data_IF_454917577260
#
_entry.id   IF_454917577260
#
_cell.length_a   1.000
_cell.length_b   1.000
_cell.length_c   1.000
_cell.angle_alpha   90.00
_cell.angle_beta   90.00
_cell.angle_gamma   90.00
#
_symmetry.space_group_name_H-M   'P 1'
#
loop_
_entity.id
_entity.type
_entity.pdbx_description
1 polymer ?
#
# COMPACT_ATOMS: atom_id res chain seq x y z
N UNK A 1 -12.51 16.36 6.86
CA UNK A 1 -12.32 14.90 7.97
C UNK A 1 -13.33 14.62 9.03
N UNK A 2 -13.55 15.76 9.70
CA UNK A 2 -13.84 16.18 11.03
C UNK A 2 -15.73 16.22 10.26
N UNK A 3 -16.10 15.90 9.27
CA UNK A 3 -17.92 15.65 8.79
C UNK A 3 -18.05 14.61 8.02
N UNK A 4 -16.63 13.87 8.12
CA UNK A 4 -16.93 12.46 7.09
C UNK A 4 -14.96 11.38 7.39
N UNK A 5 -15.26 11.19 9.04
CA UNK A 5 -14.33 10.55 9.51
C UNK A 5 -13.61 9.15 8.19
N UNK A 6 -14.70 8.63 7.32
CA UNK A 6 -14.89 7.65 6.73
C UNK A 6 -13.67 7.57 5.62
N UNK A 7 -12.98 8.76 5.64
CA UNK A 7 -12.38 9.53 4.51
C UNK A 7 -10.79 9.21 5.06
N UNK A 8 -10.82 9.11 6.73
CA UNK A 8 -9.56 8.78 6.96
C UNK A 8 -8.43 7.98 6.86
N UNK A 9 -9.55 6.62 6.01
CA UNK A 9 -9.08 5.02 5.86
C UNK A 9 -9.50 4.45 4.80
N UNK A 10 -9.44 5.54 3.91
CA UNK A 10 -10.23 5.08 2.35
C UNK A 10 -9.41 5.15 1.10
N UNK A 11 -9.46 4.22 -0.09
CA UNK A 11 -9.83 5.19 -1.54
C UNK A 11 -10.69 5.40 -2.07
N UNK A 12 -10.48 6.13 -2.49
CA UNK A 12 -11.48 6.82 -3.55
C UNK A 12 -10.95 6.78 -4.71
N UNK A 13 -12.03 7.06 -5.90
CA UNK A 13 -12.08 7.87 -7.05
C UNK A 13 -13.19 8.81 -7.19
N UNK A 14 -12.41 9.73 -7.63
CA UNK A 14 -13.21 11.30 -7.96
C UNK A 14 -13.58 11.49 -9.55
N UNK A 15 -14.58 11.38 -9.92
CA UNK A 15 -14.77 12.75 -10.90
C UNK A 15 -13.67 14.32 -11.35
N UNK A 16 -12.89 13.69 -12.39
CA UNK A 16 -12.46 14.80 -13.12
C UNK A 16 -12.95 16.34 -12.99
N UNK A 17 -14.25 15.86 -14.06
CA UNK A 17 -14.67 17.10 -14.44
C UNK A 17 -15.32 17.82 -12.96
N UNK A 18 -15.74 17.80 -12.13
CA UNK A 18 -16.40 18.21 -10.98
C UNK A 18 -16.20 17.64 -9.20
N UNK A 19 -14.82 16.48 -9.00
CA UNK A 19 -13.97 15.89 -7.97
C UNK A 19 -15.13 15.35 -7.26
N UNK A 20 -16.71 15.18 -7.65
CA UNK A 20 -17.79 14.04 -6.83
C UNK A 20 -16.89 12.91 -6.85
N UNK A 21 -16.99 12.02 -5.55
CA UNK A 21 -16.69 11.12 -4.96
C UNK A 21 -17.44 10.01 -6.22
N UNK A 22 -16.57 9.30 -6.59
CA UNK A 22 -17.66 8.20 -7.68
C UNK A 22 -17.56 6.85 -6.96
N UNK A 23 -16.91 6.08 -5.92
CA UNK A 23 -16.79 5.64 -4.67
C UNK A 23 -15.77 5.41 -4.26
N UNK A 24 -16.30 4.71 -3.01
CA UNK A 24 -14.79 4.66 -1.80
C UNK A 24 -14.90 3.16 -1.21
N UNK A 25 -13.89 2.71 -0.80
CA UNK A 25 -13.42 1.48 -0.31
C UNK A 25 -12.51 1.50 0.73
N UNK A 26 -13.29 0.94 2.06
CA UNK A 26 -12.31 1.10 3.58
C UNK A 26 -11.07 0.54 3.07
N UNK A 27 -10.10 1.07 4.18
CA UNK A 27 -8.93 0.56 4.44
C UNK A 27 -8.94 0.49 6.11
N UNK A 28 -8.41 -0.53 6.58
CA UNK A 28 -8.69 -0.69 8.04
C UNK A 28 -7.54 0.05 8.74
N UNK A 29 -6.73 0.55 8.33
CA UNK A 29 -5.53 1.76 8.23
C UNK A 29 -4.92 2.65 7.37
N UNK A 30 -4.62 3.84 8.15
CA UNK A 30 -3.19 4.59 7.02
C UNK A 30 -3.07 4.02 5.94
N UNK A 31 -2.68 4.14 5.06
CA UNK A 31 -1.88 4.07 3.43
C UNK A 31 -0.75 4.89 3.36
N UNK A 32 0.34 4.23 3.19
CA UNK A 32 1.16 5.85 3.08
C UNK A 32 1.64 6.12 1.75
N UNK A 33 1.81 4.90 0.73
CA UNK A 33 2.24 5.03 -0.49
C UNK A 33 0.84 5.35 -2.03
N UNK A 34 1.24 5.60 -2.66
CA UNK A 34 0.20 5.98 -3.87
C UNK A 34 -0.28 5.06 -4.48
N UNK A 35 -1.82 4.81 -4.77
CA UNK A 35 -2.72 3.76 -5.42
C UNK A 35 -1.66 3.87 -7.15
N UNK A 36 -1.84 3.03 -7.66
CA UNK A 36 -1.82 2.86 -9.44
C UNK A 36 -2.58 2.03 -9.86
N UNK A 37 -2.54 2.66 -10.88
CA UNK A 37 -4.04 2.03 -11.97
C UNK A 37 -2.77 0.77 -13.24
N UNK A 38 -3.60 0.17 -13.44
CA UNK A 38 -3.30 -0.52 -14.89
C UNK A 38 -4.68 -1.59 -15.06
N UNK A 39 -5.16 -1.69 -16.62
CA UNK A 39 -6.29 -3.03 -17.00
C UNK A 39 -7.06 -2.81 -16.12
N UNK A 40 -7.92 -1.86 -15.63
CA UNK A 40 -9.05 -1.57 -14.75
C UNK A 40 -9.02 -1.96 -13.48
N UNK A 41 -7.91 -1.94 -12.87
CA UNK A 41 -7.85 -2.59 -11.50
C UNK A 41 -6.45 -1.55 -10.91
N UNK A 42 -7.34 -0.79 -9.62
CA UNK A 42 -6.39 0.02 -8.59
C UNK A 42 -5.57 -0.81 -7.74
N UNK A 43 -4.24 -1.01 -7.62
CA UNK A 43 -3.39 -0.94 -6.71
C UNK A 43 -2.69 -0.45 -5.52
N UNK A 44 -2.91 -0.97 -4.46
CA UNK A 44 -2.58 0.14 -3.48
C UNK A 44 -2.17 -0.18 -1.92
N UNK A 45 -1.02 -0.32 -1.14
CA UNK A 45 -0.37 -0.08 -0.39
C UNK A 45 -1.19 -0.70 0.78
N UNK A 46 -1.60 -1.44 1.41
CA UNK A 46 -2.37 -1.64 3.07
C UNK A 46 -1.03 -0.79 4.08
N UNK A 47 -0.28 -0.53 4.12
CA UNK A 47 0.76 0.49 5.00
C UNK A 47 1.05 -0.75 6.50
N UNK A 48 0.13 -0.60 7.18
CA UNK A 48 -0.06 -1.18 8.13
C UNK A 48 -0.76 -2.72 8.64
N UNK A 49 -1.16 -3.25 7.29
CA UNK A 49 -1.80 -4.56 7.51
C UNK A 49 -0.76 -5.52 6.74
N UNK A 50 0.60 -4.97 5.93
CA UNK A 50 1.63 -5.52 5.62
C UNK A 50 0.80 -6.29 4.22
N UNK A 51 0.24 -5.54 3.31
CA UNK A 51 -0.56 -6.41 2.21
C UNK A 51 -0.47 -5.30 1.31
N UNK A 52 -0.32 -5.02 -0.36
CA UNK A 52 -1.25 -4.70 -1.16
C UNK A 52 -3.01 -5.26 -1.71
N UNK A 53 -3.66 -4.41 -1.75
CA UNK A 53 -4.88 -4.41 -2.18
C UNK A 53 -5.02 -4.27 -3.45
N UNK A 54 -5.99 -4.51 -3.84
CA UNK A 54 -6.32 -4.47 -5.59
C UNK A 54 -8.12 -4.37 -5.70
N UNK A 55 -8.35 -3.07 -6.24
CA UNK A 55 -9.81 -2.73 -6.61
C UNK A 55 -10.23 -3.01 -7.99
N UNK A 56 -11.12 -3.51 -8.54
CA UNK A 56 -11.64 -3.30 -9.44
C UNK A 56 -11.92 -1.20 -9.91
N UNK A 57 -11.42 -0.68 -10.58
CA UNK A 57 -11.61 0.81 -11.19
C UNK A 57 -12.99 1.34 -11.31
N UNK A 58 -14.20 0.64 -11.71
CA UNK A 58 -15.09 1.16 -11.94
C UNK A 58 -15.90 1.40 -10.83
N UNK A 59 -16.01 0.38 -10.00
CA UNK A 59 -16.87 -0.07 -8.93
C UNK A 59 -16.12 0.31 -7.31
N UNK A 60 -14.99 0.29 -7.56
CA UNK A 60 -14.33 0.26 -5.80
C UNK A 60 -14.07 -1.36 -5.64
N UNK A 61 -14.70 -2.56 -5.96
CA UNK A 61 -14.67 -3.27 -5.37
C UNK A 61 -13.70 -4.31 -4.88
N UNK A 62 -13.35 -4.65 -3.91
CA UNK A 62 -11.68 -5.30 -3.90
C UNK A 62 -12.05 -6.74 -5.08
N UNK A 63 -10.80 -6.91 -5.45
CA UNK A 63 -10.60 -8.26 -6.34
C UNK A 63 -9.61 -8.91 -6.50
N UNK A 64 -8.40 -8.27 -5.21
CA UNK A 64 -7.59 -9.02 -4.80
C UNK A 64 -6.82 -8.16 -3.87
N UNK A 65 -5.64 -9.27 -3.03
CA UNK A 65 -4.88 -8.81 -2.17
C UNK A 65 -3.63 -9.71 -1.90
N UNK A 66 -2.63 -9.32 -1.38
CA UNK A 66 -1.97 -9.88 -1.28
C UNK A 66 -0.48 -9.69 -0.16
N UNK A 67 -0.36 -10.48 0.73
CA UNK A 67 0.49 -10.01 2.20
C UNK A 67 2.25 -9.87 1.41
N UNK A 68 2.61 -8.68 1.96
CA UNK A 68 4.38 -8.62 1.65
C UNK A 68 4.89 -8.69 3.70
N UNK A 69 5.86 -8.87 3.62
CA UNK A 69 6.49 -9.64 5.07
C UNK A 69 7.27 -7.88 5.59
N UNK A 70 6.83 -7.15 5.26
CA UNK A 70 7.29 -5.33 5.63
C UNK A 70 6.11 -4.70 4.90
N UNK A 71 6.31 -3.35 5.81
CA UNK A 71 5.35 -2.11 5.81
C UNK A 71 5.62 -1.60 4.13
N UNK A 72 4.59 -2.02 3.04
CA UNK A 72 4.36 -0.98 1.96
C UNK A 72 4.25 0.56 2.18
N UNK A 73 4.77 1.02 2.17
CA UNK A 73 4.97 2.44 1.76
C UNK A 73 5.56 3.43 0.53
N UNK A 74 5.64 2.86 -0.22
CA UNK A 74 5.55 3.09 -2.29
C UNK A 74 4.77 2.58 -2.68
N UNK A 75 4.70 3.30 -3.93
CA UNK A 75 3.68 3.05 -4.83
C UNK A 75 3.81 2.05 -5.86
N UNK A 76 3.40 0.71 -5.87
CA UNK A 76 3.18 -0.17 -6.50
C UNK A 76 3.11 -0.06 -7.70
N UNK A 77 4.48 -0.35 -8.57
CA UNK A 77 4.22 0.19 -10.27
C UNK A 77 4.33 -1.21 -11.04
N UNK A 78 3.21 -0.88 -11.93
CA UNK A 78 3.04 -2.15 -12.80
C UNK A 78 3.76 -1.95 -14.05
N UNK A 79 4.41 -3.06 -14.34
CA UNK A 79 5.29 -3.02 -15.56
C UNK A 79 4.94 -4.13 -16.11
N UNK A 80 4.67 -3.95 -17.07
CA UNK A 80 4.07 -5.26 -18.44
C UNK A 80 3.31 -6.38 -17.93
N UNK A 81 3.65 -7.40 -17.60
CA UNK A 81 2.29 -8.26 -17.06
C UNK A 81 2.68 -8.60 -15.40
N UNK A 82 3.96 -7.49 -14.67
CA UNK A 82 4.11 -7.75 -13.03
C UNK A 82 3.83 -6.28 -12.55
N UNK A 83 3.55 -6.52 -11.34
CA UNK A 83 3.74 -5.61 -10.51
C UNK A 83 4.32 -5.56 -9.36
N UNK A 84 5.45 -4.13 -9.24
CA UNK A 84 6.72 -4.44 -8.44
C UNK A 84 6.48 -3.32 -7.48
N UNK A 85 6.80 -2.95 -5.91
CA UNK A 85 6.59 -2.55 -5.02
C UNK A 85 7.62 -2.81 -3.86
N UNK A 86 7.74 -1.21 -3.39
CA UNK A 86 8.99 -1.67 -2.20
C UNK A 86 8.22 -1.68 -0.95
N UNK A 87 8.85 -2.60 0.26
CA UNK A 87 8.13 -3.15 1.28
C UNK A 87 9.37 -3.02 2.25
N UNK A 88 8.91 -2.41 3.68
CA UNK A 88 9.69 -2.54 4.58
C UNK A 88 10.64 -1.22 4.97
N UNK A 89 10.69 -0.39 6.12
CA UNK A 89 10.84 0.80 6.45
C UNK A 89 12.05 0.56 7.19
N UNK A 90 13.66 1.01 6.75
CA UNK A 90 13.72 2.08 7.66
C UNK A 90 13.43 3.12 8.47
N UNK A 91 13.36 3.38 9.72
CA UNK A 91 13.02 4.38 10.17
C UNK A 91 14.45 5.21 9.74
N UNK A 92 14.12 6.84 9.78
CA UNK A 92 14.76 7.82 9.24
C UNK A 92 15.87 8.10 10.85
N UNK A 93 17.03 8.79 10.25
CA UNK A 93 18.46 8.20 11.78
C UNK A 93 17.70 9.01 12.70
N UNK A 94 16.55 10.17 12.82
CA UNK A 94 15.86 10.82 13.93
C UNK A 94 14.92 9.71 14.67
N UNK A 95 14.36 8.40 13.91
CA UNK A 95 13.89 7.28 14.90
C UNK A 95 14.56 6.77 15.26
N UNK A 96 15.93 6.45 14.81
CA UNK A 96 16.71 6.09 15.57
C UNK A 96 17.31 6.29 16.73
N UNK A 97 17.90 7.43 16.83
CA UNK A 97 17.54 8.06 18.04
C UNK A 97 16.51 7.94 18.92
N UNK A 98 15.49 8.10 18.97
CA UNK A 98 14.22 8.07 19.74
C UNK A 98 13.98 7.01 20.52
N UNK A 99 13.80 5.85 19.89
CA UNK A 99 13.27 4.48 20.39
C UNK A 99 13.85 3.09 20.98
N UNK A 100 15.38 3.41 20.66
CA UNK A 100 16.18 2.07 20.93
C UNK A 100 16.41 1.10 19.93
N UNK A 101 17.66 0.91 19.04
CA UNK A 101 17.25 -0.29 18.26
C UNK A 101 17.50 -1.30 19.29
N UNK A 102 16.78 -2.65 18.89
CA UNK A 102 16.95 -3.85 19.15
C UNK A 102 14.98 -4.57 19.40
N UNK A 103 14.00 -3.47 19.82
CA UNK A 103 12.66 -4.15 20.43
C UNK A 103 12.13 -5.28 18.68
N UNK A 104 12.67 -4.58 17.83
CA UNK A 104 11.47 -5.16 16.25
C UNK A 104 13.01 -5.85 15.65
N UNK A 105 13.79 -6.02 15.74
CA UNK A 105 15.23 -6.51 15.19
C UNK A 105 15.04 -7.92 14.91
N UNK A 106 14.23 -8.35 15.99
CA UNK A 106 14.04 -10.14 16.28
C UNK A 106 12.76 -10.04 15.41
N UNK A 107 12.27 -9.23 14.87
CA UNK A 107 11.14 -9.58 13.87
C UNK A 107 11.07 -8.98 12.20
N UNK A 108 11.57 -8.08 12.33
CA UNK A 108 11.64 -8.04 11.10
C UNK A 108 13.31 -7.94 10.32
N UNK A 109 14.79 -8.19 11.35
CA UNK A 109 15.94 -7.97 11.07
C UNK A 109 16.92 -6.59 11.04
N UNK A 110 17.79 -6.69 10.92
CA UNK A 110 18.28 -5.03 11.14
C UNK A 110 18.50 -4.51 9.71
N UNK A 111 18.27 -5.25 8.74
CA UNK A 111 19.01 -5.19 7.26
C UNK A 111 17.96 -4.61 6.45
N UNK A 112 17.93 -3.26 5.67
CA UNK A 112 17.16 -3.00 4.20
C UNK A 112 17.48 -4.85 3.19
N UNK A 113 17.91 -5.60 3.38
CA UNK A 113 17.89 -6.55 2.67
C UNK A 113 17.09 -7.26 3.82
N UNK A 114 17.05 -7.21 5.00
CA UNK A 114 16.49 -8.48 5.71
C UNK A 114 14.95 -9.40 4.98
N UNK A 115 14.27 -10.45 5.46
CA UNK A 115 13.38 -10.81 4.98
C UNK A 115 11.69 -10.21 4.69
N UNK A 116 12.00 -9.24 5.95
CA UNK A 116 10.73 -8.14 5.93
C UNK A 116 11.31 -6.64 5.01
N UNK A 117 12.21 -6.82 4.51
CA UNK A 117 12.49 -5.77 3.79
C UNK A 117 12.68 -5.62 2.58
N UNK A 118 12.37 -5.59 1.43
CA UNK A 118 13.25 -5.20 -0.12
C UNK A 118 12.13 -5.19 -1.13
N UNK A 119 11.96 -5.51 -2.41
CA UNK A 119 11.69 -5.04 -3.29
C UNK A 119 10.48 -6.36 -3.90
N UNK A 120 9.20 -6.36 -4.09
CA UNK A 120 8.32 -7.60 -3.95
C UNK A 120 7.39 -7.36 -5.60
N UNK A 121 7.46 -8.83 -6.28
CA UNK A 121 7.05 -8.80 -7.37
C UNK A 121 5.88 -9.37 -7.57
N UNK A 122 4.90 -9.23 -8.14
CA UNK A 122 3.45 -10.02 -8.41
C UNK A 122 3.55 -10.07 -9.82
N UNK A 123 2.68 -11.26 -10.29
CA UNK A 123 2.69 -11.60 -11.70
C UNK A 123 0.95 -10.91 -11.82
N UNK A 124 0.58 -10.13 -12.51
CA UNK A 124 -0.87 -10.09 -13.14
C UNK A 124 -1.59 -10.77 -13.66
N UNK A 125 -2.45 -11.53 -13.51
CA UNK A 125 -3.81 -12.92 -14.19
C UNK A 125 -3.57 -11.56 -16.03
N UNK A 126 -3.29 -12.12 -16.83
CA UNK A 126 -3.33 -11.72 -18.14
C UNK A 126 -5.38 -11.64 -18.39
N UNK A 127 -5.67 -10.85 -18.61
CA UNK A 127 -7.46 -10.95 -19.45
C UNK A 127 -7.46 -11.65 -20.21
#
# INVERSE_FOLDING_TARGET
LLDDPGRLFSIHAMSVEDGSILWRSPLSRASYGAASYANGVVFAPSTFDFSIKAFDADTGLPVWASPVLGAPSATPIPIGPNLIVGAGTRTTDVEYKTFGAGALDALAGPSPLAPASGVWGFKLAGR
#
